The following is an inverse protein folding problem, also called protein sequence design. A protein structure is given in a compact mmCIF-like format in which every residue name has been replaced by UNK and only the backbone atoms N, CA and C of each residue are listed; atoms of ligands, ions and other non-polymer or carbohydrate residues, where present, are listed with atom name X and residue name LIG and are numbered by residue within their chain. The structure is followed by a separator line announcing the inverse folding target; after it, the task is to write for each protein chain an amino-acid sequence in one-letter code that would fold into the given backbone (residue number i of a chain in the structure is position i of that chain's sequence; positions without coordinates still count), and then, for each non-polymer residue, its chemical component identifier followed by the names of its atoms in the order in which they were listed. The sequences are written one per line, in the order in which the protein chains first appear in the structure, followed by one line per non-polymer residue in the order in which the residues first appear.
data_IF_924582981041
#
_entry.id   IF_924582981041
#
_cell.length_a   1.000
_cell.length_b   1.000
_cell.length_c   1.000
_cell.angle_alpha   90.00
_cell.angle_beta   90.00
_cell.angle_gamma   90.00
#
_symmetry.space_group_name_H-M   'P 1'
#
loop_
_entity.id
_entity.type
_entity.pdbx_description
1 polymer ?
#
# COMPACT_ATOMS: atom_id res chain seq x y z
N UNK A 1 -7.74 11.09 -19.74
CA UNK A 1 -6.39 10.74 -18.80
C UNK A 1 -7.47 10.31 -17.62
N UNK A 2 -7.25 9.21 -17.47
CA UNK A 2 -7.85 8.51 -15.94
C UNK A 2 -7.56 9.01 -14.87
N UNK A 3 -7.66 9.47 -13.69
CA UNK A 3 -7.04 10.24 -12.40
C UNK A 3 -6.39 8.68 -11.66
N UNK A 4 -5.41 8.05 -12.35
CA UNK A 4 -4.93 7.07 -11.31
C UNK A 4 -4.85 6.77 -9.91
N UNK A 5 -4.61 8.32 -9.25
CA UNK A 5 -4.58 8.37 -7.72
C UNK A 5 -6.22 8.12 -7.07
N UNK A 6 -7.25 8.25 -8.04
CA UNK A 6 -8.41 7.99 -7.48
C UNK A 6 -9.15 6.35 -7.06
N UNK A 7 -9.52 6.21 -6.25
CA UNK A 7 -9.86 4.70 -5.46
C UNK A 7 -10.32 4.07 -6.57
N UNK A 8 -11.21 4.33 -7.28
CA UNK A 8 -11.67 3.22 -8.22
C UNK A 8 -11.31 3.48 -9.90
N UNK A 9 -10.80 4.29 -10.13
CA UNK A 9 -9.97 4.42 -11.09
C UNK A 9 -9.64 3.07 -12.05
N UNK A 10 -10.00 2.89 -13.36
CA UNK A 10 -9.33 1.66 -14.03
C UNK A 10 -8.08 1.18 -13.38
N UNK A 11 -6.84 2.42 -13.18
CA UNK A 11 -5.28 1.81 -13.41
C UNK A 11 -5.43 0.74 -11.93
N UNK A 12 -6.76 1.17 -10.87
CA UNK A 12 -6.67 0.23 -9.29
C UNK A 12 -7.65 -0.76 -9.48
N UNK A 13 -7.98 -0.95 -10.76
CA UNK A 13 -9.09 -2.61 -10.34
C UNK A 13 -8.07 -3.63 -10.93
N UNK A 14 -7.29 -3.55 -11.33
CA UNK A 14 -6.16 -4.84 -11.81
C UNK A 14 -6.46 -6.12 -10.45
N UNK A 15 -6.25 -5.62 -9.02
CA UNK A 15 -5.93 -6.53 -8.37
C UNK A 15 -7.31 -7.55 -8.23
N UNK A 16 -8.12 -7.52 -9.01
CA UNK A 16 -9.30 -8.76 -8.55
C UNK A 16 -9.42 -8.95 -9.68
N UNK A 17 -9.18 -8.81 -10.90
CA UNK A 17 -10.14 -9.17 -11.86
C UNK A 17 -8.90 -10.27 -13.19
N UNK A 18 -9.28 -11.13 -13.63
CA UNK A 18 -8.28 -11.77 -14.49
C UNK A 18 -8.12 -10.67 -16.01
N UNK A 19 -7.08 -10.89 -16.22
CA UNK A 19 -7.20 -10.03 -17.57
C UNK A 19 -8.19 -9.73 -18.55
N UNK A 20 -8.72 -10.67 -18.73
CA UNK A 20 -10.22 -10.85 -19.92
C UNK A 20 -11.57 -10.13 -19.36
N UNK A 21 -11.17 -9.79 -18.18
CA UNK A 21 -12.79 -9.08 -17.57
C UNK A 21 -12.22 -7.73 -17.61
N UNK A 22 -10.95 -7.49 -18.00
CA UNK A 22 -10.58 -5.72 -17.67
C UNK A 22 -11.11 -4.78 -19.22
N UNK A 23 -11.14 -5.52 -20.07
CA UNK A 23 -11.48 -4.60 -21.82
C UNK A 23 -12.85 -4.55 -22.68
N UNK A 24 -13.02 -3.89 -22.63
CA UNK A 24 -13.65 -3.81 -24.25
C UNK A 24 -13.00 -3.09 -25.23
N UNK A 25 -11.74 -2.91 -24.73
CA UNK A 25 -10.74 -1.87 -26.01
C UNK A 25 -9.18 -2.19 -25.39
N UNK A 26 -8.21 -2.52 -26.61
CA UNK A 26 -6.97 -3.14 -26.35
C UNK A 26 -6.15 -2.06 -25.92
N UNK A 27 -5.08 -1.68 -25.41
CA UNK A 27 -3.90 -1.10 -24.82
C UNK A 27 -2.99 -1.19 -25.62
N UNK A 28 -2.74 0.25 -26.04
CA UNK A 28 -1.81 0.72 -26.89
C UNK A 28 -0.49 -0.73 -26.91
N UNK A 29 -0.07 -0.39 -27.69
CA UNK A 29 1.57 -1.24 -28.13
C UNK A 29 2.50 -0.44 -27.03
N UNK A 30 3.63 -0.94 -25.96
CA UNK A 30 4.10 -0.09 -25.19
C UNK A 30 5.57 -0.04 -26.45
N UNK A 31 6.32 1.24 -26.56
CA UNK A 31 7.24 1.94 -27.16
C UNK A 31 8.30 0.50 -26.88
N UNK A 32 9.16 0.65 -27.98
CA UNK A 32 10.18 -0.21 -28.18
C UNK A 32 11.19 0.44 -26.86
N UNK A 33 11.32 -0.68 -26.33
CA UNK A 33 12.46 -0.43 -25.00
C UNK A 33 12.18 0.78 -23.89
N UNK A 34 10.88 0.20 -23.08
CA UNK A 34 10.65 1.29 -22.46
C UNK A 34 11.45 1.34 -21.18
N UNK A 35 11.74 2.58 -20.63
CA UNK A 35 12.59 2.68 -19.32
C UNK A 35 12.36 2.01 -18.17
N UNK A 36 13.21 0.98 -17.85
CA UNK A 36 13.21 0.15 -16.61
C UNK A 36 13.35 0.87 -15.37
N UNK A 37 12.19 0.72 -14.87
CA UNK A 37 12.07 1.35 -13.08
C UNK A 37 12.80 0.42 -12.34
N UNK A 38 13.45 0.52 -11.43
CA UNK A 38 13.83 0.12 -10.03
C UNK A 38 12.53 -0.69 -9.80
N UNK A 39 12.95 -1.42 -9.55
CA UNK A 39 12.22 -2.83 -8.91
C UNK A 39 12.53 -3.70 -7.69
N UNK A 40 12.07 -4.00 -7.07
CA UNK A 40 11.54 -4.58 -5.97
C UNK A 40 10.87 -6.16 -5.73
N UNK A 41 11.53 -6.82 -5.29
CA UNK A 41 10.06 -7.90 -4.95
C UNK A 41 9.81 -8.36 -3.88
N UNK A 42 8.52 -8.76 -3.17
CA UNK A 42 8.46 -9.12 -1.92
C UNK A 42 8.98 -10.80 -2.03
N UNK A 43 9.87 -11.50 -1.24
CA UNK A 43 10.54 -12.63 -0.92
C UNK A 43 9.35 -13.30 0.11
N UNK A 44 8.66 -12.86 0.78
CA UNK A 44 8.13 -13.19 1.85
C UNK A 44 7.60 -12.25 3.18
N UNK A 45 6.80 -12.88 4.12
CA UNK A 45 6.27 -11.70 5.05
C UNK A 45 6.57 -12.14 6.66
N UNK A 46 7.02 -11.19 7.22
CA UNK A 46 7.38 -11.46 8.24
C UNK A 46 5.61 -11.02 9.12
N UNK A 47 5.02 -12.06 9.79
CA UNK A 47 3.89 -11.93 10.87
C UNK A 47 4.09 -11.01 12.18
N UNK A 48 3.13 -10.05 11.91
CA UNK A 48 3.50 -9.18 13.30
C UNK A 48 1.90 -9.38 14.03
N UNK A 49 2.14 -9.88 15.36
CA UNK A 49 0.73 -9.68 16.13
C UNK A 49 0.15 -8.80 16.64
N UNK A 50 0.18 -7.90 15.40
CA UNK A 50 -1.35 -6.32 15.97
C UNK A 50 -2.48 -7.21 16.07
N UNK A 51 -2.78 -7.26 17.28
CA UNK A 51 -3.89 -7.67 18.22
C UNK A 51 -4.92 -6.57 18.59
N UNK A 52 -6.01 -5.69 18.07
CA UNK A 52 -6.63 -4.73 18.45
C UNK A 52 -7.86 -4.87 18.83
N UNK A 53 -8.39 -5.16 19.72
CA UNK A 53 -9.92 -4.76 20.00
C UNK A 53 -10.38 -4.12 18.88
N UNK A 54 -11.62 -4.65 18.20
CA UNK A 54 -12.94 -3.98 17.26
C UNK A 54 -12.72 -2.48 17.04
N UNK A 55 -12.95 -2.09 18.57
CA UNK A 55 -13.14 -0.56 19.16
C UNK A 55 -12.13 0.50 18.28
N UNK A 56 -10.83 -0.23 18.80
CA UNK A 56 -9.60 0.12 18.40
C UNK A 56 -9.50 0.22 16.84
N UNK A 57 -9.60 -0.94 15.85
CA UNK A 57 -9.46 -1.39 14.69
C UNK A 57 -10.63 0.36 14.27
N UNK A 58 -11.64 0.23 14.68
CA UNK A 58 -12.56 1.29 14.00
C UNK A 58 -12.33 2.58 13.62
N UNK A 59 -11.41 2.86 15.12
CA UNK A 59 -10.81 4.72 15.27
C UNK A 59 -9.92 4.73 14.13
N UNK A 60 -9.66 3.61 13.08
CA UNK A 60 -8.23 3.99 12.28
C UNK A 60 -9.04 4.42 10.99
N UNK A 61 -10.59 4.62 10.85
CA UNK A 61 -11.09 5.18 9.56
C UNK A 61 -12.12 6.25 9.80
N UNK A 62 -11.65 6.34 10.75
CA UNK A 62 -12.28 8.41 11.30
C UNK A 62 -11.20 9.19 11.46
N UNK A 63 -11.44 10.39 10.94
CA UNK A 63 -10.14 11.62 11.12
C UNK A 63 -10.36 11.64 12.87
N UNK A 64 -11.42 11.77 13.17
CA UNK A 64 -11.79 12.31 14.74
C UNK A 64 -11.44 11.00 15.50
N UNK A 65 -11.49 10.03 15.55
CA UNK A 65 -11.32 8.74 16.02
C UNK A 65 -9.30 8.41 16.19
N UNK A 66 -9.32 8.32 14.58
CA UNK A 66 -7.53 8.14 14.42
C UNK A 66 -6.84 9.51 15.10
N UNK A 67 -7.00 11.00 15.54
CA UNK A 67 -6.66 11.44 15.93
C UNK A 67 -6.71 11.36 17.14
N UNK A 68 -7.28 11.17 17.84
CA UNK A 68 -7.34 10.47 19.27
C UNK A 68 -6.06 8.97 19.92
N UNK A 69 -5.76 8.54 18.95
CA UNK A 69 -5.29 7.42 19.19
C UNK A 69 -3.64 7.57 19.90
N UNK A 70 -3.32 7.21 20.91
CA UNK A 70 -2.05 7.40 21.12
C UNK A 70 -0.75 6.97 20.62
N UNK A 71 0.23 7.59 20.79
CA UNK A 71 1.04 7.35 20.10
C UNK A 71 1.76 5.80 20.23
N UNK A 72 1.62 5.09 21.57
CA UNK A 72 2.14 3.80 21.36
C UNK A 72 1.29 2.92 20.69
N UNK A 73 -0.03 3.19 20.14
CA UNK A 73 -0.98 2.42 19.14
C UNK A 73 -0.51 2.75 18.09
N UNK A 74 -0.35 3.75 17.96
CA UNK A 74 0.52 4.58 16.47
C UNK A 74 1.65 3.85 16.04
N UNK A 75 2.87 3.46 16.93
CA UNK A 75 3.95 3.07 17.15
C UNK A 75 3.95 1.31 17.06
N UNK A 76 3.06 0.93 17.49
CA UNK A 76 2.90 -0.25 16.62
C UNK A 76 2.33 -0.53 15.32
N UNK A 77 1.67 0.40 14.46
CA UNK A 77 1.11 0.13 13.32
C UNK A 77 2.56 0.32 12.50
N UNK A 78 2.71 -0.24 11.63
CA UNK A 78 3.75 -0.26 10.87
C UNK A 78 3.66 0.73 9.39
N UNK A 79 4.62 1.61 9.24
CA UNK A 79 4.51 2.57 8.02
C UNK A 79 5.27 1.96 6.82
N UNK A 80 5.71 0.69 6.70
CA UNK A 80 6.27 -0.17 5.31
C UNK A 80 5.23 -0.73 4.63
N UNK A 81 5.94 -1.25 3.67
CA UNK A 81 5.21 -2.03 2.50
C UNK A 81 4.49 -3.62 3.77
N UNK A 82 2.95 -3.68 4.00
CA UNK A 82 2.34 -4.92 4.42
C UNK A 82 0.99 -5.08 3.86
N UNK A 83 0.64 -6.32 4.43
CA UNK A 83 -0.58 -6.89 4.47
C UNK A 83 -0.79 -6.80 5.44
N UNK A 84 -2.18 -6.42 5.92
CA UNK A 84 -3.26 -6.89 7.16
C UNK A 84 -3.20 -5.26 8.02
N UNK A 85 -3.71 -6.11 9.20
CA UNK A 85 -4.21 -5.06 10.11
C UNK A 85 -5.07 -3.79 9.77
N UNK A 86 -4.85 -2.30 10.31
CA UNK A 86 -5.00 -1.07 9.93
C UNK A 86 -4.05 -0.20 9.77
N UNK A 87 -4.67 1.01 8.35
CA UNK A 87 -3.99 1.65 7.81
C UNK A 87 -3.38 2.78 8.61
N UNK A 88 -2.50 3.08 8.23
CA UNK A 88 -1.43 4.05 8.38
C UNK A 88 -1.36 5.32 7.52
N UNK A 89 -2.61 6.32 7.71
CA UNK A 89 -2.48 7.36 7.24
C UNK A 89 -1.45 8.27 7.05
N UNK A 90 -1.30 8.97 5.70
CA UNK A 90 -0.80 10.44 6.01
C UNK A 90 -1.32 11.70 6.51
N UNK A 91 -2.31 11.37 5.19
CA UNK A 91 -3.61 12.83 5.08
C UNK A 91 -4.72 12.53 6.39
N UNK A 92 -5.50 12.02 5.25
CA UNK A 92 -7.00 11.88 6.32
C UNK A 92 -7.45 9.79 5.88
N UNK A 93 -7.93 9.60 7.32
CA UNK A 93 -8.99 8.57 7.88
C UNK A 93 -10.07 8.49 6.69
N UNK A 94 -10.62 9.39 6.83
CA UNK A 94 -12.06 9.92 5.98
C UNK A 94 -11.80 9.21 4.67
N UNK A 95 -10.50 9.72 4.03
CA UNK A 95 -10.49 9.20 2.47
C UNK A 95 -10.79 7.11 1.76
N UNK A 96 -11.27 7.03 3.33
CA UNK A 96 -11.40 4.95 3.23
C UNK A 96 -12.78 5.12 2.34
N UNK A 97 -12.85 4.15 1.65
CA UNK A 97 -13.90 3.64 0.92
C UNK A 97 -15.15 3.02 1.77
N UNK A 98 -15.22 3.08 2.88
CA UNK A 98 -16.60 2.86 3.76
C UNK A 98 -17.72 3.23 3.31
N UNK A 99 -19.05 2.20 3.65
CA UNK A 99 -18.63 0.83 4.45
C UNK A 99 -18.66 0.01 3.76
N UNK A 100 -18.47 -1.74 4.64
CA UNK A 100 -17.93 -2.64 3.41
C UNK A 100 -16.80 -3.32 2.74
N UNK A 101 -15.98 -2.26 3.29
CA UNK A 101 -14.80 -2.20 2.43
C UNK A 101 -13.99 -2.67 3.82
N UNK A 102 -12.92 -3.81 3.81
CA UNK A 102 -12.00 -4.19 4.62
C UNK A 102 -10.78 -3.85 4.25
N UNK A 103 -9.76 -3.06 4.50
CA UNK A 103 -8.51 -2.96 4.06
C UNK A 103 -7.67 -4.34 4.66
N UNK A 104 -6.53 -4.48 3.64
CA UNK A 104 -5.55 -5.65 3.41
C UNK A 104 -4.73 -5.09 3.08
N UNK A 105 -3.65 -4.52 3.26
CA UNK A 105 -2.63 -3.76 2.94
C UNK A 105 -2.27 -2.21 2.86
N UNK A 106 -0.96 -2.42 2.60
CA UNK A 106 -0.44 -1.07 2.06
C UNK A 106 0.79 -1.09 1.45
N UNK A 107 0.95 -0.37 0.53
CA UNK A 107 2.46 -0.29 0.02
C UNK A 107 3.01 1.25 0.20
N UNK A 108 4.40 0.78 0.65
CA UNK A 108 5.05 2.59 0.93
C UNK A 108 5.53 2.69 -0.42
N UNK A 109 6.01 4.21 -0.25
CA UNK A 109 7.10 4.67 -1.19
C UNK A 109 8.15 4.15 -1.02
N UNK A 110 8.92 3.74 -0.44
CA UNK A 110 10.12 3.38 -0.21
C UNK A 110 10.23 1.56 -0.26
N UNK A 111 11.31 1.15 -1.03
CA UNK A 111 11.32 0.10 -0.84
C UNK A 111 11.95 -0.59 0.24
N UNK A 112 12.00 -1.11 1.10
CA UNK A 112 11.96 -1.61 2.62
C UNK A 112 12.90 -3.12 2.87
N UNK A 113 14.12 -3.31 3.07
CA UNK A 113 14.64 -4.35 3.22
C UNK A 113 14.83 -5.34 4.06
N UNK A 114 14.64 -6.13 4.45
CA UNK A 114 15.04 -6.78 5.94
C UNK A 114 16.53 -7.14 6.25
N UNK A 115 17.13 -7.50 4.60
CA UNK A 115 18.59 -8.42 4.82
C UNK A 115 19.22 -7.45 3.37
N UNK A 116 20.58 -7.31 3.67
CA UNK A 116 21.65 -6.69 2.36
C UNK A 116 21.01 -7.29 1.21
N UNK A 117 21.22 -6.45 0.12
CA UNK A 117 20.55 -6.96 -1.27
C UNK A 117 22.02 -7.63 -1.21
N UNK A 118 21.40 -8.59 -2.31
CA UNK A 118 22.89 -9.79 -2.89
C UNK A 118 23.84 -8.76 -3.95
N UNK A 119 23.38 -7.65 -4.24
CA UNK A 119 24.04 -6.89 -5.27
C UNK A 119 23.91 -5.25 -5.13
N UNK A 120 25.03 -4.54 -5.05
CA UNK A 120 24.57 -3.32 -3.98
C UNK A 120 24.40 -2.11 -5.43
N UNK A 121 23.25 -1.91 -5.62
CA UNK A 121 22.61 -0.76 -6.61
C UNK A 121 22.82 0.48 -6.31
N UNK A 122 22.91 1.58 -6.64
CA UNK A 122 23.49 2.77 -6.40
C UNK A 122 21.92 3.46 -6.04
N UNK A 123 20.93 2.71 -6.33
CA UNK A 123 19.72 3.33 -5.50
C UNK A 123 19.54 2.84 -4.26
N UNK A 124 19.69 2.00 -3.68
CA UNK A 124 19.65 1.56 -2.68
C UNK A 124 20.83 1.60 -1.93
N UNK A 125 20.06 2.34 -0.34
CA UNK A 125 21.47 2.97 0.81
C UNK A 125 21.09 1.90 2.47
N UNK A 126 22.09 2.26 2.81
CA UNK A 126 21.96 1.54 4.12
C UNK A 126 21.07 1.99 4.81
N UNK A 127 20.01 1.44 5.51
CA UNK A 127 19.37 2.27 6.51
C UNK A 127 20.26 2.36 8.32
N UNK A 128 20.55 3.94 8.29
CA UNK A 128 21.32 3.90 9.68
C UNK A 128 20.32 3.92 10.95
N UNK A 129 18.97 4.54 10.39
CA UNK A 129 18.38 4.46 11.74
C UNK A 129 18.12 3.10 11.85
N UNK A 130 17.79 2.16 11.22
CA UNK A 130 16.98 0.42 11.32
C UNK A 130 15.40 0.89 11.27
N UNK A 131 14.89 1.70 10.65
CA UNK A 131 13.67 2.32 11.44
C UNK A 131 12.62 1.03 10.80
N UNK A 132 11.74 0.79 11.61
CA UNK A 132 11.15 -0.35 12.19
C UNK A 132 11.77 -1.93 11.83
N UNK A 133 13.38 -2.30 12.10
CA UNK A 133 14.21 -3.21 11.95
C UNK A 133 14.18 -2.79 10.56
N UNK A 134 14.63 -2.38 9.92
CA UNK A 134 15.44 -1.89 8.06
C UNK A 134 16.91 -2.71 8.40
N UNK A 135 16.97 -2.65 7.11
CA UNK A 135 18.63 -2.95 6.94
C UNK A 135 19.12 -1.97 5.79
N UNK A 136 18.09 -1.72 5.00
CA UNK A 136 18.33 -0.83 3.52
C UNK A 136 17.12 -0.11 3.22
N UNK A 137 17.16 0.72 2.23
CA UNK A 137 16.07 1.74 1.90
C UNK A 137 16.57 1.76 0.35
N UNK A 138 15.72 1.96 -0.62
CA UNK A 138 15.77 2.07 -1.68
C UNK A 138 14.38 2.94 -2.52
N UNK A 139 15.09 4.22 -3.30
CA UNK A 139 14.12 5.11 -3.83
C UNK A 139 13.67 4.23 -4.82
N UNK A 140 11.88 4.22 -4.82
CA UNK A 140 11.40 3.86 -6.05
C UNK A 140 10.36 4.37 -6.65
N UNK A 141 9.90 4.64 -7.78
CA UNK A 141 8.57 5.45 -8.52
C UNK A 141 7.49 5.52 -7.09
N UNK A 142 7.22 5.18 -6.26
CA UNK A 142 6.36 4.91 -5.69
C UNK A 142 5.12 6.06 -5.36
N UNK A 143 4.10 5.69 -6.21
CA UNK A 143 3.22 6.78 -5.68
C UNK A 143 3.52 8.37 -5.33
N UNK A 144 4.72 8.79 -5.96
CA UNK A 144 5.02 10.08 -5.61
C UNK A 144 5.45 10.66 -4.53
N UNK A 145 6.08 9.67 -3.52
CA UNK A 145 6.57 9.86 -2.38
C UNK A 145 5.53 9.63 -0.88
N UNK A 146 4.25 8.54 -1.77
CA UNK A 146 3.07 9.03 -0.52
C UNK A 146 3.22 7.45 -0.37
N UNK A 147 1.77 6.93 0.27
CA UNK A 147 1.28 5.54 0.61
C UNK A 147 0.53 5.25 -0.23
N UNK A 148 0.18 4.35 -0.56
CA UNK A 148 -1.31 3.46 -1.26
C UNK A 148 -1.94 2.36 -0.62
N UNK A 149 -3.10 2.81 -0.32
CA UNK A 149 -3.34 1.66 0.32
C UNK A 149 -4.81 0.74 -0.46
N UNK A 150 -4.72 -0.36 0.30
CA UNK A 150 -5.75 -2.07 -0.30
C UNK A 150 -6.72 -2.08 0.04
N UNK A 151 -8.08 -1.67 -0.44
CA UNK A 151 -9.35 -2.40 0.24
C UNK A 151 -10.12 -3.58 -0.69
N UNK A 152 -10.80 -4.46 -0.30
CA UNK A 152 -11.16 -5.13 -0.52
C UNK A 152 -12.89 -5.16 0.04
N UNK A 153 -13.65 -5.68 -0.89
CA UNK A 153 -15.56 -5.62 -0.46
C UNK A 153 -15.60 -7.07 -1.20
N UNK A 154 -15.96 -7.93 -0.46
CA UNK A 154 -16.81 -8.99 -0.72
C UNK A 154 -18.10 -8.98 -0.56
N UNK A 155 -18.81 -8.64 -1.73
CA UNK A 155 -20.18 -9.06 -2.73
C UNK A 155 -20.63 -10.31 -2.95
N UNK A 156 -22.08 -10.73 -2.59
CA UNK A 156 -22.77 -11.81 -3.20
C UNK A 156 -22.32 -11.55 -5.61
N UNK A 157 -21.56 -11.77 -5.38
CA UNK A 157 -21.44 -12.10 -6.83
C UNK A 157 -20.18 -11.90 -7.75
N UNK A 158 -19.15 -10.72 -6.87
CA UNK A 158 -17.99 -10.52 -7.58
C UNK A 158 -17.06 -9.48 -6.54
N UNK A 159 -16.07 -9.79 -5.90
CA UNK A 159 -14.83 -9.40 -5.13
C UNK A 159 -14.73 -8.01 -5.93
N UNK A 160 -14.66 -6.87 -5.31
CA UNK A 160 -14.37 -5.35 -5.59
C UNK A 160 -13.21 -5.16 -4.88
N UNK A 161 -12.09 -4.14 -5.59
CA UNK A 161 -10.96 -3.92 -5.03
C UNK A 161 -10.75 -2.31 -5.69
N UNK A 162 -10.11 -1.88 -4.37
CA UNK A 162 -9.87 -0.21 -4.13
C UNK A 162 -8.55 0.08 -3.89
N UNK A 163 -7.64 0.57 -4.88
CA UNK A 163 -6.38 1.22 -4.16
C UNK A 163 -6.76 2.64 -4.61
N UNK A 164 -5.99 3.49 -3.72
CA UNK A 164 -5.52 5.16 -3.85
C UNK A 164 -4.35 5.33 -3.19
N UNK A 165 -3.41 6.10 -3.09
CA UNK A 165 -2.60 6.71 -1.55
C UNK A 165 -3.17 8.41 -1.70
N UNK A 166 -2.18 8.26 -0.55
CA UNK A 166 -2.01 9.70 0.11
C UNK A 166 -0.82 10.44 -0.33
N UNK A 167 -0.44 11.44 -0.32
CA UNK A 167 1.18 12.52 -0.13
C UNK A 167 1.11 13.29 0.53
#
# INVERSE_FOLDING_TARGET
MCATWEAFSGANSCLILEPEMQTGHLTEYPADSPPLDNAAFVRGWDERGLHLAVADELAFYTDEAFFQLSDEMLANVSWSTRLGGVPRWIQSAEESPRPGWRFVGQLDSLYSFRSAPSFSPDWISVDSEQFEGRTHIGEGPNFGGGIAYLFLRENEGNPAAAMFWQR
#
